data_IF_917597161752
#
_entry.id   IF_917597161752
#
_cell.length_a   1.000
_cell.length_b   1.000
_cell.length_c   1.000
_cell.angle_alpha   90.00
_cell.angle_beta   90.00
_cell.angle_gamma   90.00
#
_symmetry.space_group_name_H-M   'P 1'
#
loop_
_entity.id
_entity.type
_entity.pdbx_description
1 polymer ?
#
# COMPACT_ATOMS: atom_id res chain seq x y z
N UNK A 1 5.07 -16.44 -12.64
CA UNK A 1 4.27 -14.84 -12.58
C UNK A 1 3.22 -14.77 -11.13
N UNK A 2 3.16 -13.81 -10.90
CA UNK A 2 2.62 -13.18 -9.52
C UNK A 2 1.32 -13.80 -9.81
N UNK A 3 0.50 -14.34 -8.52
CA UNK A 3 -0.60 -14.77 -8.15
C UNK A 3 -0.85 -13.53 -7.43
N UNK A 4 -2.12 -13.12 -7.22
CA UNK A 4 -2.57 -12.26 -6.69
C UNK A 4 -2.85 -12.63 -5.87
N UNK A 5 -2.33 -11.81 -4.84
CA UNK A 5 -2.36 -12.04 -3.58
C UNK A 5 -2.96 -10.88 -2.65
N UNK A 6 -3.01 -10.82 -1.76
CA UNK A 6 -4.20 -9.33 -0.70
C UNK A 6 -3.70 -9.35 0.39
N UNK A 7 -2.37 -9.30 0.70
CA UNK A 7 -2.06 -8.81 1.51
C UNK A 7 -0.53 -8.88 1.41
N UNK A 8 0.19 -8.16 2.36
CA UNK A 8 1.68 -8.38 2.80
C UNK A 8 1.77 -8.17 4.45
N UNK A 9 3.19 -8.64 4.58
CA UNK A 9 3.72 -8.88 6.03
C UNK A 9 4.52 -8.85 5.91
N UNK A 10 5.06 -8.58 7.28
CA UNK A 10 6.21 -7.44 7.85
C UNK A 10 7.34 -7.66 7.07
N UNK A 11 8.27 -6.76 6.44
CA UNK A 11 9.36 -7.13 5.28
C UNK A 11 8.84 -7.20 4.10
N UNK A 12 7.87 -7.70 3.21
CA UNK A 12 7.26 -7.76 2.12
C UNK A 12 7.44 -6.38 1.46
N UNK A 13 7.54 -6.21 0.08
CA UNK A 13 7.23 -4.73 -0.21
C UNK A 13 6.61 -5.18 -1.85
N UNK A 14 6.16 -4.35 -1.97
CA UNK A 14 5.48 -3.82 -3.58
C UNK A 14 6.73 -3.10 -4.29
N UNK A 15 7.19 -3.20 -5.29
CA UNK A 15 7.64 -2.55 -5.96
C UNK A 15 6.99 -1.80 -7.41
N UNK A 16 7.71 -1.24 -7.72
CA UNK A 16 6.92 0.05 -9.22
C UNK A 16 6.56 -1.35 -10.30
N UNK A 17 5.18 -1.15 -10.59
CA UNK A 17 4.48 -2.33 -11.20
C UNK A 17 3.79 -3.39 -10.36
N UNK A 18 3.86 -3.83 -9.07
CA UNK A 18 3.59 -4.70 -7.99
C UNK A 18 2.12 -4.24 -7.26
N UNK A 19 1.43 -5.35 -7.20
CA UNK A 19 0.30 -5.08 -6.92
C UNK A 19 -0.37 -6.19 -5.83
N UNK A 20 -1.07 -5.79 -4.57
CA UNK A 20 -2.04 -6.43 -4.22
C UNK A 20 -3.29 -6.57 -4.46
N UNK A 21 -4.26 -8.13 -4.92
CA UNK A 21 -5.46 -7.55 -5.05
C UNK A 21 -6.34 -8.31 -4.15
N UNK A 22 -7.31 -7.99 -3.67
CA UNK A 22 -8.57 -8.63 -3.06
C UNK A 22 -9.23 -9.86 -3.66
N UNK A 23 -9.73 -10.67 -2.51
CA UNK A 23 -9.88 -12.04 -2.95
C UNK A 23 -11.08 -12.36 -3.90
N UNK A 24 -11.87 -11.43 -3.87
CA UNK A 24 -13.12 -11.63 -5.34
C UNK A 24 -13.06 -10.76 -5.89
N UNK A 25 -11.72 -10.45 -6.44
CA UNK A 25 -10.46 -9.67 -7.62
C UNK A 25 -11.45 -8.28 -7.94
N UNK A 26 -11.77 -7.68 -7.11
CA UNK A 26 -12.74 -6.44 -7.41
C UNK A 26 -11.75 -5.14 -7.12
N UNK A 27 -11.27 -5.30 -6.30
CA UNK A 27 -9.95 -3.98 -6.10
C UNK A 27 -8.59 -4.54 -5.56
N UNK A 28 -7.57 -3.74 -6.23
CA UNK A 28 -6.57 -3.63 -5.98
C UNK A 28 -5.60 -2.71 -5.64
N UNK A 29 -4.52 -3.03 -4.89
CA UNK A 29 -3.72 -1.42 -4.69
C UNK A 29 -2.30 -1.85 -5.21
N UNK A 30 -1.96 -0.80 -6.10
CA UNK A 30 -0.50 -1.27 -6.93
C UNK A 30 0.81 -0.26 -6.84
N UNK A 31 1.52 -0.12 -6.97
CA UNK A 31 2.71 0.87 -6.17
C UNK A 31 2.92 1.14 -8.20
N UNK A 32 2.31 2.12 -8.88
CA UNK A 32 2.47 2.41 -10.14
C UNK A 32 3.98 2.82 -10.47
N UNK A 33 3.97 3.11 -11.88
CA UNK A 33 5.75 3.03 -12.69
C UNK A 33 6.11 4.64 -12.11
N UNK A 34 5.67 5.13 -11.97
CA UNK A 34 5.32 6.78 -11.71
C UNK A 34 6.44 7.15 -9.87
N UNK A 35 5.55 5.88 -8.86
CA UNK A 35 6.01 5.96 -7.90
C UNK A 35 4.86 5.99 -6.91
N UNK A 36 3.54 6.54 -7.21
CA UNK A 36 2.33 6.94 -6.99
C UNK A 36 1.50 5.56 -6.47
N UNK A 37 1.61 5.26 -5.11
CA UNK A 37 0.93 4.16 -4.83
C UNK A 37 -0.78 4.26 -4.87
N UNK A 38 -1.68 3.00 -5.49
CA UNK A 38 -3.27 3.64 -5.26
C UNK A 38 -3.95 2.58 -5.00
N UNK A 39 -5.18 2.56 -5.03
CA UNK A 39 -6.33 1.88 -4.86
C UNK A 39 -6.85 1.64 -5.59
N UNK A 40 -7.51 0.74 -6.56
CA UNK A 40 -8.11 1.02 -7.94
C UNK A 40 -9.69 0.18 -7.36
N UNK A 41 -10.40 -0.06 -8.16
CA UNK A 41 -11.61 -0.76 -8.47
C UNK A 41 -11.35 -1.55 -9.74
N UNK A 42 -11.44 -1.95 -10.15
CA UNK A 42 -11.17 -3.73 -11.35
C UNK A 42 -11.78 -3.63 -12.01
N UNK A 43 -13.36 -3.11 -11.96
CA UNK A 43 -14.40 -3.13 -13.13
C UNK A 43 -15.46 -2.23 -12.82
N UNK A 44 -15.39 -0.95 -13.32
CA UNK A 44 -14.62 -0.70 -14.02
C UNK A 44 -13.24 0.22 -13.61
N UNK A 45 -12.07 -0.05 -14.38
CA UNK A 45 -10.58 0.64 -13.51
C UNK A 45 -11.22 2.29 -12.48
N UNK A 46 -11.13 2.11 -12.06
CA UNK A 46 -11.13 3.42 -11.02
C UNK A 46 -10.48 4.09 -10.09
N UNK A 47 -9.64 4.73 -9.98
CA UNK A 47 -8.81 4.85 -8.79
C UNK A 47 -9.23 5.85 -7.33
N UNK A 48 -9.64 5.03 -6.50
CA UNK A 48 -10.27 5.43 -5.61
C UNK A 48 -9.65 6.30 -4.32
N UNK A 49 -8.17 6.26 -3.85
CA UNK A 49 -7.46 6.41 -3.10
C UNK A 49 -5.90 6.40 -3.45
N UNK A 50 -5.14 7.51 -3.50
CA UNK A 50 -3.88 7.63 -3.69
C UNK A 50 -3.01 8.21 -2.36
N UNK A 51 -1.63 7.78 -2.85
CA UNK A 51 -0.40 8.23 -1.96
C UNK A 51 0.00 9.73 -2.44
N UNK A 52 -0.35 9.80 -3.59
CA UNK A 52 0.41 11.61 -4.26
C UNK A 52 1.60 11.54 -4.45
N UNK A 53 2.52 10.69 -4.67
CA UNK A 53 3.88 10.02 -4.60
C UNK A 53 4.61 9.88 -5.69
N UNK A 54 4.12 10.74 -6.75
CA UNK A 54 4.75 10.27 -8.28
C UNK A 54 6.33 10.74 -7.84
N UNK A 55 6.84 10.11 -8.47
CA UNK A 55 8.42 10.71 -8.19
C UNK A 55 9.28 10.49 -9.46
N UNK A 56 8.78 9.64 -10.63
CA UNK A 56 9.79 9.35 -11.51
C UNK A 56 10.93 8.45 -11.54
N UNK A 57 10.93 7.68 -10.47
CA UNK A 57 12.02 6.79 -10.10
C UNK A 57 11.70 5.88 -9.30
N UNK A 58 12.44 4.88 -9.38
CA UNK A 58 12.26 3.52 -8.46
C UNK A 58 11.51 3.81 -7.31
N UNK A 59 10.77 2.94 -7.16
CA UNK A 59 10.01 2.77 -5.99
C UNK A 59 9.98 1.67 -5.05
N UNK A 60 9.92 1.69 -3.31
CA UNK A 60 9.35 0.57 -2.90
C UNK A 60 8.27 0.91 -1.78
N UNK A 61 7.38 0.20 -1.47
CA UNK A 61 6.42 0.57 -0.11
C UNK A 61 6.39 -1.33 0.70
N UNK A 62 7.04 -1.00 1.92
CA UNK A 62 7.03 -2.19 3.17
C UNK A 62 6.28 -1.67 3.60
N UNK A 63 5.92 -3.14 4.76
CA UNK A 63 5.33 -3.17 5.80
C UNK A 63 6.24 -3.84 6.57
N UNK A 64 6.52 -2.18 7.43
CA UNK A 64 8.10 -2.48 8.97
C UNK A 64 7.03 -3.38 10.03
N UNK A 65 8.53 -3.97 10.73
CA UNK A 65 8.45 -4.50 12.08
C UNK A 65 8.32 -3.30 13.20
N UNK A 66 8.36 -2.14 12.86
CA UNK A 66 8.32 -0.80 13.70
C UNK A 66 6.77 -0.50 13.84
N UNK A 67 5.80 -1.56 12.68
CA UNK A 67 4.22 -0.98 12.73
C UNK A 67 4.05 -0.54 11.78
N UNK A 68 4.74 0.09 10.94
CA UNK A 68 4.75 1.52 9.77
C UNK A 68 4.61 1.22 8.36
N UNK A 69 3.67 1.29 7.62
CA UNK A 69 3.93 1.50 5.77
C UNK A 69 4.65 2.50 5.75
N UNK A 70 5.52 2.21 4.66
CA UNK A 70 6.62 3.14 3.97
C UNK A 70 6.54 3.00 2.63
N UNK A 71 6.35 3.90 1.86
CA UNK A 71 7.10 4.16 0.87
C UNK A 71 8.09 4.75 0.81
N UNK A 72 8.99 4.15 0.10
CA UNK A 72 10.29 4.86 -0.13
C UNK A 72 10.76 5.45 -1.53
N UNK A 73 11.47 6.20 -1.70
CA UNK A 73 12.04 6.52 -3.13
C UNK A 73 13.48 5.99 -3.25
N UNK A 74 13.91 5.82 -4.41
CA UNK A 74 15.11 4.83 -4.70
C UNK A 74 16.54 5.46 -4.22
N UNK A 75 17.36 4.70 -3.75
CA UNK A 75 18.48 5.32 -3.61
C UNK A 75 19.18 6.13 -4.44
N UNK A 76 19.31 7.49 -4.59
CA UNK A 76 20.14 8.58 -5.65
C UNK A 76 21.57 8.12 -5.04
N UNK A 77 22.51 8.64 -5.97
CA UNK A 77 23.48 8.19 -5.79
C UNK A 77 24.09 8.91 -4.52
N UNK A 78 25.06 7.91 -4.09
CA UNK A 78 25.90 8.57 -2.91
C UNK A 78 24.51 8.86 -1.61
N UNK A 79 23.56 8.77 -1.71
CA UNK A 79 22.80 8.73 -0.57
C UNK A 79 21.88 7.64 -0.16
N UNK A 80 20.94 8.04 0.90
CA UNK A 80 20.33 6.82 1.47
C UNK A 80 19.16 7.02 0.93
N UNK A 81 17.54 5.81 0.60
CA UNK A 81 16.65 6.10 0.25
C UNK A 81 15.66 7.01 1.68
N UNK A 82 15.11 7.60 0.54
CA UNK A 82 13.80 8.57 1.41
C UNK A 82 12.40 8.26 1.39
N UNK A 83 11.61 8.37 2.85
CA UNK A 83 10.30 7.56 2.70
C UNK A 83 9.60 9.40 2.52
N UNK A 84 8.81 9.12 1.11
CA UNK A 84 7.93 10.10 0.66
C UNK A 84 6.32 9.82 1.28
N UNK A 85 6.01 8.55 1.58
CA UNK A 85 4.62 8.53 2.01
C UNK A 85 4.80 7.80 3.24
N UNK A 86 3.78 7.76 4.42
CA UNK A 86 3.83 6.37 5.55
C UNK A 86 2.81 6.54 5.91
N UNK A 87 1.74 5.58 6.87
CA UNK A 87 0.81 5.27 7.78
C UNK A 87 1.01 6.00 8.79
N UNK A 88 2.07 6.32 9.07
CA UNK A 88 2.44 7.17 10.79
C UNK A 88 2.22 6.10 11.79
N UNK A 89 2.45 4.92 11.50
CA UNK A 89 1.87 3.76 12.56
C UNK A 89 2.76 3.53 13.27
N UNK A 90 4.54 4.26 13.27
CA UNK A 90 5.39 3.84 13.64
C UNK A 90 5.20 3.64 15.38
N UNK A 91 5.61 2.38 15.85
CA UNK A 91 5.93 2.12 17.57
C UNK A 91 4.23 1.26 17.85
N UNK A 92 3.38 1.38 16.78
CA UNK A 92 1.96 0.99 17.46
C UNK A 92 1.72 -0.70 17.49
N UNK A 93 3.01 -1.04 16.28
CA UNK A 93 2.92 -2.71 16.63
C UNK A 93 3.86 -3.39 15.82
N UNK A 94 4.22 -4.78 16.02
CA UNK A 94 6.11 -4.82 15.97
C UNK A 94 5.49 -6.09 15.04
N UNK A 95 4.49 -6.51 14.76
CA UNK A 95 3.71 -7.47 13.44
C UNK A 95 2.62 -7.24 13.03
N UNK A 96 2.64 -5.85 11.79
CA UNK A 96 1.13 -5.63 11.13
C UNK A 96 1.38 -6.18 10.01
N UNK A 97 -0.20 -6.27 9.00
CA UNK A 97 0.10 -6.72 7.86
C UNK A 97 -0.96 -5.61 7.30
N UNK A 98 -0.88 -5.39 5.83
CA UNK A 98 -1.51 -4.68 4.98
C UNK A 98 -2.04 -5.48 4.19
N UNK A 99 -3.48 -5.61 4.00
CA UNK A 99 -4.79 -6.22 3.75
C UNK A 99 -5.66 -5.39 2.41
N UNK A 100 -5.50 -5.95 1.23
CA UNK A 100 -7.08 -5.54 0.50
C UNK A 100 -7.61 -6.27 0.49
N UNK A 101 -9.08 -5.70 0.53
CA UNK A 101 -10.35 -6.12 1.32
C UNK A 101 -11.37 -6.43 0.48
N UNK A 102 -12.04 -7.22 0.22
CA UNK A 102 -13.31 -7.49 -0.75
C UNK A 102 -14.09 -6.62 -0.92
N UNK A 103 -14.36 -5.96 0.58
CA UNK A 103 -15.03 -4.55 0.74
C UNK A 103 -14.42 -3.35 0.24
N UNK A 104 -13.59 -3.49 -0.27
CA UNK A 104 -12.93 -2.14 -1.50
C UNK A 104 -11.66 -1.60 -0.28
N UNK A 105 -11.90 -1.82 0.94
CA UNK A 105 -10.85 -1.04 1.48
C UNK A 105 -9.36 -1.61 2.20
N UNK A 106 -8.47 -0.47 1.74
CA UNK A 106 -6.89 -1.41 2.18
C UNK A 106 -6.99 -0.87 3.38
N UNK A 107 -6.24 -2.12 4.45
CA UNK A 107 -6.31 -1.77 5.91
C UNK A 107 -4.82 -2.23 6.35
N UNK A 108 -4.34 -1.53 7.01
CA UNK A 108 -2.71 -2.06 7.72
C UNK A 108 -3.87 -2.03 9.74
N UNK A 109 -3.39 -4.03 9.67
CA UNK A 109 -3.86 -4.18 10.82
C UNK A 109 -2.58 -4.59 12.00
N UNK A 110 -3.09 -4.41 13.04
CA UNK A 110 -2.07 -5.23 14.47
C UNK A 110 -2.33 -6.52 14.17
N UNK A 111 -1.13 -6.91 14.69
CA UNK A 111 -1.10 -8.40 15.08
C UNK A 111 -2.31 -8.63 15.84
N UNK A 112 -2.66 -7.89 16.70
CA UNK A 112 -4.31 -8.09 17.45
C UNK A 112 -5.54 -8.12 16.85
N UNK A 113 -5.50 -7.50 15.53
CA UNK A 113 -6.31 -7.06 14.07
C UNK A 113 -7.03 -5.64 14.68
N UNK A 114 -6.22 -5.08 15.36
CA UNK A 114 -6.72 -3.64 15.48
C UNK A 114 -6.77 -2.66 14.15
N UNK A 115 -7.40 -2.32 13.70
CA UNK A 115 -6.45 -1.17 12.18
C UNK A 115 -6.26 0.04 12.69
N UNK A 116 -4.46 0.33 11.93
CA UNK A 116 -4.07 1.52 12.32
C UNK A 116 -3.89 2.41 11.37
N UNK A 117 -3.99 2.21 10.57
CA UNK A 117 -4.24 2.80 9.32
C UNK A 117 -5.09 1.97 7.92
N UNK A 118 -5.96 3.10 7.61
CA UNK A 118 -7.09 2.85 6.15
C UNK A 118 -7.04 3.70 5.07
N UNK A 119 -7.17 3.32 3.86
CA UNK A 119 -7.65 4.01 2.82
C UNK A 119 -8.65 4.92 2.90
N UNK A 120 -10.10 4.24 3.50
CA UNK A 120 -11.48 4.59 3.44
C UNK A 120 -12.21 4.37 2.30
N UNK A 121 -11.77 3.35 2.16
CA UNK A 121 -12.11 3.03 0.38
C UNK A 121 -13.57 1.85 0.66
N UNK A 122 -14.05 1.84 1.87
CA UNK A 122 -15.13 0.76 1.47
C UNK A 122 -16.60 0.56 0.84
N UNK A 123 -16.80 -0.02 -0.11
CA UNK A 123 -17.95 -0.16 -0.88
C UNK A 123 -17.27 0.26 -2.41
N UNK A 124 -15.79 0.75 -2.58
CA UNK A 124 -15.24 1.77 -3.44
C UNK A 124 -15.62 3.03 -3.89
N UNK A 125 -15.22 3.55 -2.33
CA UNK A 125 -15.83 4.99 -2.09
C UNK A 125 -14.58 5.57 -2.64
N UNK A 126 -14.77 6.72 -3.54
CA UNK A 126 -13.57 7.81 -3.29
C UNK A 126 -13.15 8.47 -2.45
N UNK A 127 -11.64 8.69 -2.38
CA UNK A 127 -11.50 9.69 -1.23
C UNK A 127 -10.74 10.55 -1.99
N UNK A 128 -11.21 12.17 -2.22
CA UNK A 128 -10.63 12.95 -2.74
C UNK A 128 -9.66 13.53 -1.80
N UNK A 129 -8.51 14.26 -1.92
CA UNK A 129 -7.61 15.18 -1.36
C UNK A 129 -7.50 16.43 -2.41
#
# INVERSE_FOLDING_TARGET
>A
MQQGRDNLKVGEKLHNGDRIISKNGQFYAELLQGGNFVVFSSNPVDALWASNTINGGYSHIIVQNDGNLVLYNPIIKGRNKFPKWASNTCGRDNNPRLVMQDDGNLVLYSSQNETLWESGTVGGKKVMH
#
